data_IF_507296217326
#
_entry.id   IF_507296217326
#
_cell.length_a   1.000
_cell.length_b   1.000
_cell.length_c   1.000
_cell.angle_alpha   90.00
_cell.angle_beta   90.00
_cell.angle_gamma   90.00
#
_symmetry.space_group_name_H-M   'P 1'
#
loop_
_entity.id
_entity.type
_entity.pdbx_description
1 polymer ?
#
# COMPACT_ATOMS: atom_id res chain seq x y z
N UNK A 1 77.36 -7.51 31.30
CA UNK A 1 78.27 -7.70 30.31
C UNK A 1 78.10 -6.30 29.50
N UNK A 2 78.64 -5.34 29.94
CA UNK A 2 79.79 -4.22 28.99
C UNK A 2 78.95 -4.34 27.20
N UNK A 3 79.58 -3.46 26.68
CA UNK A 3 80.34 -1.78 27.32
C UNK A 3 79.71 -1.54 25.13
N UNK A 4 79.29 0.06 26.03
CA UNK A 4 80.20 0.89 24.98
C UNK A 4 80.34 0.86 23.62
N UNK A 5 79.99 2.53 22.99
CA UNK A 5 81.00 3.39 22.81
C UNK A 5 80.24 4.49 21.71
N UNK A 6 79.93 5.87 22.11
CA UNK A 6 80.68 6.95 21.76
C UNK A 6 80.67 7.40 20.09
N UNK A 7 80.63 8.65 19.77
CA UNK A 7 80.75 9.96 20.43
C UNK A 7 80.61 11.13 18.72
N UNK A 8 80.21 12.16 19.37
CA UNK A 8 80.00 13.31 18.60
C UNK A 8 79.76 14.11 17.55
N UNK A 9 79.26 15.29 17.67
CA UNK A 9 79.41 16.39 16.94
C UNK A 9 79.57 16.74 15.32
N UNK A 10 79.10 17.71 14.69
CA UNK A 10 78.96 19.02 14.67
C UNK A 10 79.09 19.66 13.30
N UNK A 11 78.15 20.78 13.35
CA UNK A 11 78.05 22.18 12.39
C UNK A 11 78.07 21.93 11.45
N UNK A 12 76.67 22.93 10.39
CA UNK A 12 76.83 23.82 9.26
C UNK A 12 77.05 23.75 7.71
N UNK A 13 76.78 24.79 6.82
CA UNK A 13 75.54 24.90 6.89
C UNK A 13 75.39 25.25 4.74
N UNK A 14 74.12 25.46 4.52
CA UNK A 14 74.18 25.88 2.77
C UNK A 14 73.89 24.61 2.01
N UNK A 15 73.17 24.92 1.00
CA UNK A 15 72.58 25.79 0.28
C UNK A 15 71.40 24.80 -1.06
N UNK A 16 70.08 26.01 -1.44
CA UNK A 16 69.55 25.38 -2.39
C UNK A 16 69.66 24.21 -3.07
N UNK A 17 68.18 23.64 -3.28
CA UNK A 17 67.03 23.63 -4.89
C UNK A 17 65.70 23.28 -4.63
N UNK A 18 65.15 23.46 -5.33
CA UNK A 18 63.74 23.37 -5.53
C UNK A 18 63.73 21.85 -6.06
N UNK A 19 62.46 21.47 -5.37
CA UNK A 19 61.13 21.48 -6.33
C UNK A 19 60.01 20.82 -4.88
N UNK A 20 58.88 21.10 -5.69
CA UNK A 20 57.81 20.62 -4.44
C UNK A 20 56.93 19.31 -4.86
N UNK A 21 56.43 19.12 -3.83
CA UNK A 21 55.18 18.62 -4.64
C UNK A 21 53.62 18.90 -2.86
N UNK A 22 52.95 19.01 -3.76
CA UNK A 22 51.54 18.97 -3.53
C UNK A 22 51.06 18.64 -2.39
N UNK A 23 50.34 20.07 -1.42
CA UNK A 23 49.71 19.70 -0.16
C UNK A 23 48.17 19.61 -0.51
N UNK A 24 48.20 18.36 0.26
CA UNK A 24 46.33 18.20 0.52
C UNK A 24 45.67 19.43 1.08
N UNK A 25 44.85 20.01 0.75
CA UNK A 25 43.36 20.70 1.74
C UNK A 25 41.86 20.03 1.53
N UNK A 26 41.79 19.65 3.23
CA UNK A 26 40.55 19.92 3.04
C UNK A 26 39.78 20.90 2.66
N UNK A 27 38.83 20.90 2.14
CA UNK A 27 37.08 21.29 2.14
C UNK A 27 35.97 20.77 2.72
N UNK A 28 35.78 21.63 3.38
CA UNK A 28 34.30 22.20 4.08
C UNK A 28 33.41 21.43 3.75
N UNK A 29 32.32 21.27 5.10
CA UNK A 29 30.76 20.48 5.45
C UNK A 29 30.07 21.59 4.30
N UNK A 30 29.46 21.08 3.12
CA UNK A 30 27.97 21.38 2.59
C UNK A 30 26.89 20.99 3.32
N UNK A 31 26.48 22.51 3.51
CA UNK A 31 25.12 22.05 4.01
C UNK A 31 24.29 21.83 2.77
N UNK A 32 23.59 20.34 2.33
CA UNK A 32 22.84 20.62 1.59
C UNK A 32 21.17 20.93 1.97
N UNK A 33 21.05 22.38 1.40
CA UNK A 33 19.91 22.71 1.40
C UNK A 33 18.18 22.09 0.80
N UNK A 34 17.68 22.17 1.54
CA UNK A 34 16.25 21.72 1.32
C UNK A 34 15.35 23.03 -0.19
N UNK A 35 14.62 21.89 -1.20
CA UNK A 35 14.17 22.73 -1.99
C UNK A 35 12.44 23.25 -1.11
N UNK A 36 12.48 24.31 -0.94
CA UNK A 36 11.27 25.07 -0.52
C UNK A 36 11.02 25.81 -2.10
N UNK A 37 10.23 25.07 -2.75
CA UNK A 37 8.63 25.42 -3.93
C UNK A 37 7.95 26.60 -3.78
N UNK A 38 7.96 27.48 -3.71
CA UNK A 38 7.53 28.61 -3.79
C UNK A 38 6.57 28.34 -5.00
N UNK A 39 5.00 28.63 -4.75
CA UNK A 39 3.81 28.97 -6.28
C UNK A 39 4.52 30.14 -6.15
N UNK A 40 4.55 29.83 -7.89
CA UNK A 40 4.01 30.97 -8.99
C UNK A 40 3.28 31.13 -9.79
N UNK A 41 2.40 31.80 -9.48
CA UNK A 41 0.74 31.60 -10.44
C UNK A 41 1.62 32.36 -11.95
N UNK A 42 1.74 32.07 -13.09
CA UNK A 42 1.63 32.83 -14.12
C UNK A 42 0.21 31.85 -15.04
N UNK A 43 -0.26 32.92 -15.88
CA UNK A 43 -0.63 33.07 -17.05
C UNK A 43 -1.13 32.06 -18.14
N UNK A 44 -2.65 31.87 -18.47
CA UNK A 44 -3.30 31.59 -19.63
C UNK A 44 -2.75 30.96 -20.93
N UNK A 45 -3.08 29.82 -21.23
CA UNK A 45 -3.30 29.28 -22.71
C UNK A 45 -4.63 29.66 -22.91
N UNK A 46 -5.69 29.47 -23.92
CA UNK A 46 -6.77 29.08 -24.52
C UNK A 46 -6.78 28.04 -25.59
N UNK A 47 -8.11 26.85 -24.84
CA UNK A 47 -8.68 26.00 -25.99
C UNK A 47 -9.25 26.45 -26.89
N UNK A 48 -8.89 25.68 -28.39
CA UNK A 48 -10.01 25.70 -29.40
C UNK A 48 -10.56 23.95 -28.72
N UNK A 49 -11.78 24.46 -29.53
CA UNK A 49 -13.10 23.12 -29.23
C UNK A 49 -12.48 21.70 -30.30
N UNK A 50 -13.50 20.91 -30.28
CA UNK A 50 -15.03 20.56 -29.59
C UNK A 50 -15.37 19.18 -28.83
N UNK A 51 -16.02 19.26 -27.70
CA UNK A 51 -16.39 17.83 -27.75
C UNK A 51 -17.37 18.32 -26.12
N UNK A 52 -18.40 18.92 -26.46
CA UNK A 52 -19.06 19.67 -24.41
C UNK A 52 -19.68 18.41 -24.23
N UNK A 53 -18.88 18.20 -22.93
CA UNK A 53 -19.69 17.47 -21.73
C UNK A 53 -20.87 18.88 -21.24
N UNK A 54 -22.01 19.20 -21.22
CA UNK A 54 -22.48 20.43 -21.23
C UNK A 54 -22.00 21.01 -19.54
N UNK A 55 -21.63 21.84 -19.70
CA UNK A 55 -21.11 22.94 -18.78
C UNK A 55 -22.35 23.56 -18.19
N UNK A 56 -22.88 23.18 -16.78
CA UNK A 56 -23.74 23.52 -16.69
C UNK A 56 -23.42 23.57 -14.96
N UNK A 57 -22.75 24.45 -14.33
CA UNK A 57 -22.84 24.73 -13.13
C UNK A 57 -21.46 24.39 -12.32
N UNK A 58 -20.15 24.29 -12.63
CA UNK A 58 -18.83 23.82 -12.03
C UNK A 58 -18.51 25.06 -10.71
N UNK A 59 -18.97 24.93 -9.79
CA UNK A 59 -18.45 25.49 -8.41
C UNK A 59 -16.82 24.89 -8.64
N UNK A 60 -15.53 26.15 -8.08
CA UNK A 60 -14.54 25.51 -8.13
C UNK A 60 -14.14 25.34 -6.94
N UNK A 61 -12.73 24.29 -7.22
CA UNK A 61 -12.63 23.39 -5.93
C UNK A 61 -11.51 23.87 -5.03
N UNK A 62 -11.76 24.66 -4.01
CA UNK A 62 -10.80 25.39 -3.11
C UNK A 62 -9.86 24.12 -2.25
N UNK A 63 -8.93 23.91 -2.56
CA UNK A 63 -8.07 23.13 -1.69
C UNK A 63 -7.74 23.89 -0.40
N UNK A 64 -7.25 24.91 -0.43
CA UNK A 64 -7.54 25.23 0.71
C UNK A 64 -8.41 25.65 1.88
N UNK A 65 -9.19 26.08 1.10
CA UNK A 65 -10.53 25.87 1.66
C UNK A 65 -11.08 25.08 2.38
N UNK A 66 -10.94 23.40 1.95
CA UNK A 66 -11.28 22.43 2.15
C UNK A 66 -10.24 21.94 3.28
N UNK A 67 -9.11 22.59 3.27
CA UNK A 67 -7.79 22.26 4.89
C UNK A 67 -8.23 22.95 5.71
N UNK A 68 -8.84 24.43 5.43
CA UNK A 68 -9.62 25.18 6.76
C UNK A 68 -10.54 24.51 7.37
N UNK A 69 -11.26 24.10 6.64
CA UNK A 69 -12.69 23.40 7.10
C UNK A 69 -12.03 22.21 8.21
N UNK A 70 -11.36 21.06 7.51
CA UNK A 70 -11.04 20.11 8.12
C UNK A 70 -9.39 19.83 9.16
N UNK A 71 -9.11 20.82 9.43
CA UNK A 71 -7.74 21.31 9.86
C UNK A 71 -7.67 20.47 11.35
N UNK A 72 -8.21 20.88 12.16
CA UNK A 72 -8.41 19.84 13.16
C UNK A 72 -8.28 17.51 13.08
N UNK A 73 -8.35 17.82 11.78
CA UNK A 73 -8.72 15.83 11.62
C UNK A 73 -7.15 15.55 11.49
N UNK A 74 -5.66 16.26 11.67
CA UNK A 74 -4.99 15.06 10.97
C UNK A 74 -3.92 14.76 12.67
N UNK A 75 -4.49 14.75 13.00
CA UNK A 75 -3.80 13.67 14.18
C UNK A 75 -4.34 12.45 14.49
N UNK A 76 -3.64 11.38 14.37
CA UNK A 76 -4.01 10.66 14.36
C UNK A 76 -3.42 9.76 15.85
N UNK A 77 -4.49 9.04 16.51
CA UNK A 77 -4.81 8.53 17.82
C UNK A 77 -4.17 7.10 17.52
N UNK A 78 -3.07 7.11 19.16
CA UNK A 78 -2.45 5.65 18.98
C UNK A 78 -3.40 4.79 19.53
N UNK A 79 -4.08 4.98 20.01
CA UNK A 79 -4.93 4.24 21.14
C UNK A 79 -6.41 3.45 20.42
N UNK A 80 -6.62 4.43 19.12
CA UNK A 80 -7.55 3.78 18.30
C UNK A 80 -7.01 2.86 17.38
N UNK A 81 -5.60 3.34 16.90
CA UNK A 81 -5.01 2.40 15.81
C UNK A 81 -4.45 1.19 16.47
N UNK A 82 -3.99 0.99 17.78
CA UNK A 82 -3.91 -0.41 18.88
C UNK A 82 -5.26 -1.36 19.20
N UNK A 83 -5.95 -0.33 19.31
CA UNK A 83 -6.97 -1.26 20.45
C UNK A 83 -7.60 -1.77 18.87
N UNK A 84 -7.91 -1.12 17.58
CA UNK A 84 -8.77 -1.22 16.61
C UNK A 84 -7.99 -3.02 16.00
N UNK A 85 -6.06 -2.59 15.45
CA UNK A 85 -5.68 -3.58 15.14
C UNK A 85 -5.55 -4.72 16.27
N UNK A 86 -5.42 -4.43 16.90
CA UNK A 86 -4.90 -6.01 17.93
C UNK A 86 -6.18 -6.73 18.22
N UNK A 87 -7.45 -5.93 18.53
CA UNK A 87 -8.67 -6.76 18.88
C UNK A 87 -9.26 -7.19 17.62
N UNK A 88 -9.16 -6.83 16.35
CA UNK A 88 -9.27 -7.50 15.21
C UNK A 88 -8.91 -8.55 15.19
N UNK A 89 -7.21 -8.18 15.22
CA UNK A 89 -6.33 -9.59 14.92
C UNK A 89 -6.41 -10.82 15.99
N UNK A 90 -6.35 -10.45 17.40
CA UNK A 90 -6.92 -11.08 18.10
C UNK A 90 -8.10 -12.25 18.06
N UNK A 91 -9.07 -11.22 17.45
CA UNK A 91 -10.91 -12.21 17.18
C UNK A 91 -10.69 -12.55 16.10
N UNK A 92 -9.72 -12.36 14.56
CA UNK A 92 -9.71 -12.68 13.62
C UNK A 92 -9.05 -14.21 13.56
N UNK A 93 -7.62 -14.63 14.22
CA UNK A 93 -6.87 -15.69 14.58
C UNK A 93 -7.67 -16.72 15.31
N UNK A 94 -7.97 -16.15 16.40
CA UNK A 94 -8.75 -17.15 17.40
C UNK A 94 -10.34 -17.67 16.49
N UNK A 95 -10.90 -16.73 15.91
CA UNK A 95 -11.90 -17.60 14.79
C UNK A 95 -11.55 -18.56 14.02
N UNK A 96 -10.59 -18.11 12.98
CA UNK A 96 -9.35 -18.84 11.83
C UNK A 96 -9.01 -20.44 12.44
N UNK A 97 -8.50 -20.24 14.13
CA UNK A 97 -8.36 -21.19 14.53
C UNK A 97 -9.37 -22.31 15.50
N UNK A 98 -10.32 -21.63 15.20
CA UNK A 98 -11.50 -22.53 15.18
C UNK A 98 -11.94 -23.10 14.21
N UNK A 99 -12.86 -22.62 13.10
CA UNK A 99 -13.21 -22.51 11.50
C UNK A 99 -13.59 -24.60 11.39
N UNK A 100 -12.04 -25.26 11.60
CA UNK A 100 -11.93 -26.69 11.59
C UNK A 100 -11.97 -27.21 12.76
N UNK A 101 -12.28 -26.70 14.07
CA UNK A 101 -12.47 -27.23 15.19
C UNK A 101 -13.85 -27.11 15.82
N UNK A 102 -14.96 -26.95 15.32
CA UNK A 102 -15.99 -26.45 15.96
C UNK A 102 -17.03 -27.34 17.03
N UNK A 103 -16.15 -28.24 17.10
CA UNK A 103 -16.71 -28.89 18.11
C UNK A 103 -16.05 -28.44 19.54
N UNK A 104 -15.16 -28.04 19.41
CA UNK A 104 -14.67 -27.16 20.94
C UNK A 104 -15.30 -25.74 21.37
N UNK A 105 -16.29 -25.75 20.81
CA UNK A 105 -17.62 -24.65 20.85
C UNK A 105 -18.80 -25.35 21.31
N UNK A 106 -19.00 -26.12 20.17
CA UNK A 106 -20.67 -26.59 20.72
C UNK A 106 -20.19 -28.56 20.52
N UNK A 107 -20.84 -29.21 21.23
CA UNK A 107 -21.15 -31.22 21.08
C UNK A 107 -21.96 -31.12 20.28
N UNK A 108 -23.23 -30.28 19.59
CA UNK A 108 -24.13 -30.28 19.01
C UNK A 108 -23.82 -30.49 17.46
N UNK A 109 -23.77 -31.86 16.91
CA UNK A 109 -22.69 -32.05 15.41
C UNK A 109 -23.50 -30.86 14.12
N UNK A 110 -24.92 -30.95 14.44
CA UNK A 110 -25.81 -30.21 13.39
C UNK A 110 -25.38 -28.61 13.03
N UNK A 111 -24.82 -28.02 14.24
CA UNK A 111 -24.00 -26.78 14.13
C UNK A 111 -22.85 -26.76 13.62
N UNK A 112 -22.17 -28.01 13.53
CA UNK A 112 -20.82 -27.34 13.27
C UNK A 112 -20.48 -26.66 12.17
N UNK A 113 -21.18 -27.49 10.66
CA UNK A 113 -20.69 -26.66 9.31
C UNK A 113 -21.42 -25.01 9.74
N UNK A 114 -22.95 -24.76 10.12
CA UNK A 114 -22.86 -22.90 10.18
C UNK A 114 -22.05 -22.46 10.87
N UNK A 115 -21.37 -23.17 11.67
CA UNK A 115 -20.46 -22.49 12.92
C UNK A 115 -18.81 -22.13 12.10
N UNK A 116 -18.74 -23.21 11.32
CA UNK A 116 -17.28 -23.21 10.71
C UNK A 116 -17.38 -22.24 9.57
N UNK A 117 -18.70 -21.69 8.99
CA UNK A 117 -19.05 -20.85 8.00
C UNK A 117 -18.91 -19.63 8.39
N UNK A 118 -19.49 -19.10 9.85
CA UNK A 118 -19.64 -17.77 10.45
C UNK A 118 -18.00 -17.62 11.23
N UNK A 119 -17.30 -18.55 11.31
CA UNK A 119 -16.07 -18.80 12.02
C UNK A 119 -14.93 -18.14 10.85
N UNK A 120 -15.26 -18.68 9.95
CA UNK A 120 -14.66 -18.63 8.35
C UNK A 120 -14.96 -16.92 7.97
N UNK A 121 -16.35 -16.74 8.01
CA UNK A 121 -15.83 -15.05 7.05
C UNK A 121 -15.49 -14.19 7.86
N UNK A 122 -16.44 -14.41 9.44
CA UNK A 122 -15.29 -13.74 10.06
C UNK A 122 -14.07 -13.14 10.80
N UNK A 123 -13.39 -14.73 10.48
CA UNK A 123 -11.99 -14.76 10.38
C UNK A 123 -11.65 -14.02 9.32
N UNK A 124 -11.81 -14.65 7.88
CA UNK A 124 -10.77 -13.56 6.75
C UNK A 124 -11.52 -12.19 6.36
N UNK A 125 -12.78 -11.37 7.16
CA UNK A 125 -12.97 -10.36 7.35
C UNK A 125 -12.07 -9.01 8.68
N UNK A 126 -11.61 -9.81 9.08
CA UNK A 126 -11.17 -9.31 10.44
C UNK A 126 -9.61 -9.43 9.63
N UNK A 127 -8.95 -10.45 9.21
CA UNK A 127 -7.66 -10.44 7.99
C UNK A 127 -7.98 -9.62 7.46
N UNK A 128 -8.74 -9.66 6.21
CA UNK A 128 -8.94 -8.29 5.52
C UNK A 128 -8.62 -7.06 6.17
N UNK A 129 -9.62 -6.62 7.13
CA UNK A 129 -9.27 -5.50 7.81
C UNK A 129 -7.75 -4.87 8.62
N UNK A 130 -7.23 -5.99 8.98
CA UNK A 130 -5.79 -6.02 9.88
C UNK A 130 -5.13 -5.81 8.28
N UNK A 131 -5.06 -6.28 7.42
CA UNK A 131 -4.10 -6.25 6.23
C UNK A 131 -4.21 -4.96 5.83
N UNK A 132 -5.50 -3.78 5.71
CA UNK A 132 -5.46 -2.74 5.11
C UNK A 132 -4.98 -1.52 6.17
N UNK A 133 -4.51 -2.16 7.27
CA UNK A 133 -3.74 -0.91 8.08
C UNK A 133 -2.31 -0.73 7.38
N UNK A 134 -1.85 -1.55 6.46
CA UNK A 134 -0.49 -1.29 5.40
C UNK A 134 -1.08 0.34 4.61
N UNK A 135 -2.10 0.42 4.56
CA UNK A 135 -2.76 1.64 3.50
C UNK A 135 -2.65 2.68 4.76
N UNK A 136 -2.67 2.72 5.66
CA UNK A 136 -2.27 3.83 6.50
C UNK A 136 -1.12 3.87 6.91
N UNK A 137 -0.15 2.71 7.15
CA UNK A 137 0.99 2.80 7.77
C UNK A 137 2.33 3.25 6.56
N UNK A 138 1.36 3.28 4.94
CA UNK A 138 2.34 3.90 4.43
C UNK A 138 2.51 5.52 4.35
N UNK A 139 0.83 6.29 4.77
CA UNK A 139 0.90 7.85 4.98
C UNK A 139 1.04 8.17 5.75
N UNK A 140 1.38 7.55 7.14
CA UNK A 140 2.41 7.94 8.36
C UNK A 140 3.63 8.60 7.72
N UNK A 141 3.99 9.42 8.42
CA UNK A 141 5.12 10.05 8.00
C UNK A 141 6.22 9.04 8.72
N UNK A 142 6.87 9.27 8.12
CA UNK A 142 8.37 8.61 8.62
C UNK A 142 9.19 9.10 9.77
N UNK A 143 9.25 8.23 10.58
CA UNK A 143 9.47 8.53 12.14
C UNK A 143 8.41 8.04 12.95
N UNK A 144 7.27 8.06 12.72
CA UNK A 144 5.96 8.10 13.52
C UNK A 144 5.88 6.17 13.50
N UNK A 145 4.79 6.08 14.16
CA UNK A 145 4.26 4.81 14.77
C UNK A 145 4.82 3.62 14.88
N UNK A 146 6.65 3.58 14.82
CA UNK A 146 7.49 2.98 14.43
C UNK A 146 7.57 1.88 15.03
N UNK A 147 6.87 1.26 16.46
CA UNK A 147 6.73 0.17 17.29
C UNK A 147 5.32 -0.23 16.98
N UNK A 148 4.90 0.61 16.13
CA UNK A 148 3.29 -0.11 15.61
C UNK A 148 3.57 -0.84 14.31
N UNK A 149 4.53 -0.05 13.51
CA UNK A 149 4.72 -0.49 12.18
C UNK A 149 5.63 -1.87 12.27
N UNK A 150 6.15 -2.00 13.48
CA UNK A 150 7.25 -3.73 13.45
C UNK A 150 6.00 -4.31 13.79
N UNK A 151 4.89 -4.38 15.15
CA UNK A 151 4.33 -5.18 15.59
C UNK A 151 3.48 -5.34 14.77
N UNK A 152 2.67 -4.56 14.00
CA UNK A 152 1.87 -4.66 12.16
C UNK A 152 2.71 -5.66 11.18
N UNK A 153 3.93 -5.68 11.10
CA UNK A 153 4.68 -6.98 10.20
C UNK A 153 4.77 -8.18 10.75
N UNK A 154 5.21 -8.19 12.39
CA UNK A 154 4.72 -9.10 12.88
C UNK A 154 3.88 -10.08 13.03
N UNK A 155 2.61 -9.24 12.89
CA UNK A 155 1.38 -10.03 13.57
C UNK A 155 0.70 -10.20 11.92
N UNK A 156 1.02 -8.83 10.91
CA UNK A 156 0.16 -9.23 9.85
C UNK A 156 1.01 -8.96 8.42
N UNK A 157 1.86 -8.13 8.57
CA UNK A 157 2.50 -7.98 7.18
C UNK A 157 3.59 -9.80 6.69
N UNK A 158 3.96 -10.18 7.40
CA UNK A 158 4.98 -11.65 7.54
C UNK A 158 3.81 -12.42 7.17
N UNK A 159 2.91 -12.38 8.10
CA UNK A 159 2.23 -13.69 8.75
C UNK A 159 1.17 -13.64 6.91
N UNK A 160 0.90 -13.18 6.48
CA UNK A 160 -0.12 -12.47 5.72
C UNK A 160 0.91 -12.47 3.77
N UNK A 161 1.65 -12.56 4.46
CA UNK A 161 3.44 -12.16 3.08
C UNK A 161 2.93 -11.06 2.32
N UNK A 162 2.50 -9.66 2.99
CA UNK A 162 2.30 -8.31 2.36
C UNK A 162 2.84 -7.21 3.11
N UNK A 163 4.20 -7.58 3.84
CA UNK A 163 5.39 -6.67 3.99
C UNK A 163 5.40 -5.29 3.93
N UNK A 164 5.22 -4.31 5.10
CA UNK A 164 4.95 -2.88 4.47
C UNK A 164 5.73 -2.15 2.98
N UNK A 165 7.18 -3.29 3.21
CA UNK A 165 8.03 -2.34 1.91
C UNK A 165 7.33 -2.58 0.17
N UNK A 166 6.16 -3.46 0.73
CA UNK A 166 5.31 -4.02 -0.87
C UNK A 166 4.45 -3.12 -1.43
N UNK A 167 4.02 -1.93 -0.86
CA UNK A 167 2.65 -1.30 -0.44
C UNK A 167 3.19 0.21 -0.82
N UNK A 168 4.63 0.47 -0.57
CA UNK A 168 5.35 1.74 -0.81
C UNK A 168 5.45 2.89 -2.16
N UNK A 169 4.84 1.75 -3.08
CA UNK A 169 4.73 2.32 -4.55
C UNK A 169 3.33 2.99 -4.56
N UNK A 170 2.51 2.99 -3.31
CA UNK A 170 0.72 2.92 -3.46
C UNK A 170 1.40 4.83 -3.02
N UNK A 171 2.57 5.39 -2.46
CA UNK A 171 2.45 6.81 -2.42
C UNK A 171 2.50 7.40 -4.04
N UNK A 172 3.13 6.98 -4.43
CA UNK A 172 3.32 7.48 -5.98
C UNK A 172 1.85 7.47 -7.07
N UNK A 173 0.80 6.75 -6.23
CA UNK A 173 -0.43 6.52 -6.94
C UNK A 173 -0.95 7.99 -6.40
N UNK A 174 -0.72 8.88 -4.86
CA UNK A 174 -1.43 9.96 -4.54
C UNK A 174 -0.53 11.07 -5.05
N UNK A 175 0.67 11.22 -6.13
CA UNK A 175 1.45 11.93 -6.39
C UNK A 175 0.62 12.37 -7.76
N UNK A 176 0.24 13.97 -8.03
CA UNK A 176 -0.44 14.62 -9.05
C UNK A 176 -0.20 14.13 -10.58
N UNK A 177 1.51 14.02 -10.53
CA UNK A 177 1.92 13.89 -11.94
C UNK A 177 2.08 12.52 -12.22
N UNK A 178 1.52 11.66 -11.18
CA UNK A 178 1.82 9.96 -11.65
C UNK A 178 0.71 9.22 -11.75
N UNK A 179 -0.44 10.19 -11.05
CA UNK A 179 -2.18 9.71 -11.21
C UNK A 179 -1.99 9.64 -12.45
N UNK A 180 -2.75 8.23 -12.48
CA UNK A 180 -3.89 7.56 -14.04
C UNK A 180 -2.28 7.51 -15.24
N UNK A 181 -1.03 7.67 -14.67
CA UNK A 181 0.01 7.64 -15.96
C UNK A 181 0.50 6.30 -15.46
N UNK A 182 1.36 6.01 -16.72
CA UNK A 182 2.38 4.66 -16.41
C UNK A 182 3.38 5.01 -15.31
N UNK A 183 3.60 5.31 -14.83
CA UNK A 183 4.27 5.71 -13.50
C UNK A 183 3.26 5.67 -12.30
N UNK A 184 1.84 5.00 -12.21
CA UNK A 184 1.03 4.68 -10.90
C UNK A 184 0.51 3.10 -11.44
N UNK A 185 1.39 2.42 -10.83
CA UNK A 185 0.80 0.74 -11.03
C UNK A 185 -0.65 0.83 -10.10
N UNK A 186 -0.75 1.45 -9.63
CA UNK A 186 -2.33 1.44 -9.13
C UNK A 186 -3.14 2.03 -9.82
N UNK A 187 -3.12 2.39 -11.23
CA UNK A 187 -3.97 2.49 -12.08
C UNK A 187 -3.82 2.06 -13.58
N UNK A 188 -4.85 1.56 -13.97
CA UNK A 188 -5.12 0.95 -14.86
C UNK A 188 -6.65 1.92 -15.64
N UNK A 189 -6.58 2.36 -16.64
CA UNK A 189 -7.76 3.24 -17.53
C UNK A 189 -8.20 1.97 -17.85
N UNK A 190 -9.36 1.40 -17.09
CA UNK A 190 -10.35 -0.06 -16.77
C UNK A 190 -11.98 0.28 -18.13
N UNK A 191 -11.57 1.94 -17.76
CA UNK A 191 -12.62 2.77 -18.72
C UNK A 191 -13.03 2.45 -19.80
N UNK A 192 -11.60 2.88 -20.41
CA UNK A 192 -10.99 2.50 -21.76
C UNK A 192 -10.58 1.79 -22.14
N UNK A 193 -10.64 0.41 -21.40
CA UNK A 193 -10.01 -0.70 -21.73
C UNK A 193 -11.76 -1.71 -22.00
N UNK A 194 -11.29 -3.13 -22.86
CA UNK A 194 -12.70 -3.97 -22.98
C UNK A 194 -12.85 -4.63 -21.65
N UNK A 195 -14.40 -4.72 -21.55
CA UNK A 195 -14.80 -5.08 -20.56
C UNK A 195 -14.26 -6.45 -19.76
N UNK A 196 -13.61 -7.57 -20.46
CA UNK A 196 -13.10 -8.22 -20.75
C UNK A 196 -11.44 -7.87 -19.40
N UNK A 197 -11.22 -7.01 -19.57
CA UNK A 197 -10.05 -6.83 -18.39
C UNK A 197 -10.25 -6.93 -17.03
N UNK A 198 -11.55 -6.40 -16.90
CA UNK A 198 -12.01 -6.22 -15.74
C UNK A 198 -12.54 -7.30 -14.92
N UNK A 199 -12.82 -8.83 -15.78
CA UNK A 199 -12.85 -10.26 -15.54
C UNK A 199 -11.14 -10.59 -15.19
N UNK A 200 -10.40 -10.55 -16.93
CA UNK A 200 -8.91 -10.65 -16.04
C UNK A 200 -8.39 -10.26 -15.04
N UNK A 201 -8.47 -9.15 -14.29
CA UNK A 201 -8.40 -8.36 -12.89
C UNK A 201 -8.67 -9.13 -11.79
N UNK A 202 -10.03 -9.60 -12.33
CA UNK A 202 -10.37 -10.25 -10.80
C UNK A 202 -10.03 -11.90 -10.77
N UNK A 203 -9.90 -12.52 -12.04
CA UNK A 203 -9.43 -13.80 -12.16
C UNK A 203 -8.12 -13.99 -11.33
N UNK A 204 -7.38 -12.66 -11.33
CA UNK A 204 -5.80 -13.01 -10.94
C UNK A 204 -6.06 -13.66 -9.18
N UNK A 205 -7.29 -13.39 -8.60
CA UNK A 205 -7.40 -13.43 -6.75
C UNK A 205 -7.38 -14.77 -6.55
N UNK A 206 -7.50 -15.96 -7.53
CA UNK A 206 -7.25 -17.22 -7.57
C UNK A 206 -5.67 -17.64 -7.38
N UNK A 207 -5.05 -16.67 -8.17
CA UNK A 207 -3.64 -17.17 -8.35
C UNK A 207 -2.58 -16.30 -7.33
N UNK A 208 -2.58 -15.48 -7.06
CA UNK A 208 -2.21 -14.65 -6.10
C UNK A 208 -1.48 -14.57 -4.77
N UNK A 209 -2.28 -15.38 -4.62
CA UNK A 209 -1.60 -16.25 -2.96
C UNK A 209 -0.61 -17.58 -2.99
N UNK A 210 -0.95 -18.19 -4.42
CA UNK A 210 0.16 -19.02 -5.21
C UNK A 210 1.38 -18.43 -5.03
N UNK A 211 1.23 -17.30 -6.19
CA UNK A 211 2.72 -16.06 -6.68
C UNK A 211 3.00 -15.97 -5.18
N UNK A 212 2.68 -15.32 -4.21
CA UNK A 212 2.96 -15.11 -2.87
C UNK A 212 3.97 -15.82 -2.49
N UNK A 213 3.52 -17.39 -2.01
CA UNK A 213 4.26 -18.25 -1.75
C UNK A 213 5.22 -18.60 -2.69
N UNK A 214 5.36 -18.28 -3.86
CA UNK A 214 6.17 -18.56 -5.00
C UNK A 214 7.54 -17.10 -4.85
N UNK A 215 6.62 -16.29 -4.70
CA UNK A 215 7.63 -14.74 -4.49
C UNK A 215 8.53 -15.30 -2.92
N UNK A 216 7.92 -15.38 -2.02
CA UNK A 216 8.72 -15.78 -0.63
C UNK A 216 9.54 -16.86 -0.40
N UNK A 217 8.79 -18.06 -0.60
CA UNK A 217 9.50 -19.30 -0.81
C UNK A 217 10.67 -19.39 -1.73
N UNK A 218 10.39 -19.28 -3.08
CA UNK A 218 11.78 -19.40 -3.67
C UNK A 218 12.04 -18.11 -4.24
N UNK A 219 11.67 -17.06 -4.93
CA UNK A 219 12.61 -16.30 -4.89
C UNK A 219 13.38 -15.15 -4.40
N UNK A 220 12.82 -15.15 -3.08
CA UNK A 220 13.71 -14.63 -2.33
C UNK A 220 15.24 -15.17 -2.01
N UNK A 221 15.48 -16.42 -1.82
CA UNK A 221 16.87 -17.23 -1.74
C UNK A 221 17.39 -16.85 -2.87
N UNK A 222 16.66 -17.08 -4.04
CA UNK A 222 17.28 -16.73 -5.21
C UNK A 222 17.78 -15.11 -5.65
N UNK A 223 17.37 -14.52 -5.60
CA UNK A 223 17.49 -12.80 -4.90
C UNK A 223 18.74 -12.77 -4.07
N UNK A 224 18.92 -13.46 -3.11
CA UNK A 224 19.81 -13.33 -2.27
C UNK A 224 21.28 -13.86 -3.08
N UNK A 225 21.37 -14.93 -4.28
CA UNK A 225 22.63 -15.44 -5.04
C UNK A 225 22.68 -14.73 -6.05
N UNK A 226 21.91 -14.57 -6.97
CA UNK A 226 21.63 -13.74 -8.41
C UNK A 226 21.58 -12.47 -8.43
N UNK A 227 22.34 -11.26 -7.97
CA UNK A 227 21.96 -9.90 -9.03
C UNK A 227 20.44 -9.29 -9.64
N UNK A 228 20.64 -10.11 -11.23
CA UNK A 228 19.89 -10.32 -12.00
C UNK A 228 18.55 -10.86 -11.67
N UNK A 229 18.52 -11.79 -10.75
CA UNK A 229 17.06 -12.33 -10.19
C UNK A 229 16.81 -11.56 -9.15
N UNK A 230 17.27 -10.83 -8.31
CA UNK A 230 17.13 -9.71 -7.59
C UNK A 230 16.39 -8.12 -7.97
N UNK A 231 17.37 -7.79 -9.10
CA UNK A 231 16.75 -6.53 -9.55
C UNK A 231 15.58 -7.15 -10.37
N UNK A 232 15.17 -7.96 -11.17
CA UNK A 232 14.19 -8.64 -12.02
C UNK A 232 12.92 -8.71 -10.43
N UNK A 233 12.85 -9.29 -9.26
CA UNK A 233 12.17 -9.49 -8.21
C UNK A 233 11.78 -8.24 -7.61
N UNK A 234 12.54 -7.48 -7.56
CA UNK A 234 12.22 -5.58 -7.01
C UNK A 234 11.20 -5.26 -7.95
N UNK A 235 11.82 -5.36 -9.57
CA UNK A 235 11.13 -4.28 -10.53
C UNK A 235 9.68 -5.37 -10.48
N UNK A 236 9.44 -6.08 -10.63
CA UNK A 236 8.42 -6.95 -10.98
C UNK A 236 7.11 -7.52 -10.19
N UNK A 237 7.98 -8.13 -8.94
CA UNK A 237 7.47 -9.14 -7.64
C UNK A 237 7.35 -8.34 -6.47
N UNK A 238 7.17 -7.13 -6.42
CA UNK A 238 8.13 -6.03 -5.16
C UNK A 238 6.94 -5.34 -4.86
N UNK A 239 5.79 -5.56 -5.56
CA UNK A 239 4.79 -4.09 -5.59
C UNK A 239 3.22 -4.76 -5.39
N UNK A 240 2.51 -4.43 -4.38
CA UNK A 240 1.04 -4.52 -4.38
C UNK A 240 0.38 -3.85 -5.10
N UNK A 241 0.06 -3.81 -6.65
CA UNK A 241 -0.37 -2.93 -7.19
C UNK A 241 -1.47 -3.89 -8.54
N UNK A 242 -2.09 -2.95 -9.26
CA UNK A 242 -2.99 -3.63 -10.34
C UNK A 242 -2.30 -4.12 -11.56
N UNK A 243 -1.16 -2.94 -12.15
CA UNK A 243 -0.90 -3.07 -13.65
C UNK A 243 0.34 -4.47 -13.35
N UNK A 244 0.09 -5.53 -13.74
CA UNK A 244 1.07 -6.25 -14.29
C UNK A 244 2.56 -5.64 -14.87
N UNK A 245 2.27 -4.96 -15.61
CA UNK A 245 3.09 -4.32 -16.81
C UNK A 245 3.99 -2.99 -15.85
N UNK A 246 3.35 -2.54 -14.75
CA UNK A 246 4.33 -2.09 -14.03
C UNK A 246 5.88 -2.70 -13.86
N UNK A 247 6.86 -0.90 -13.71
CA UNK A 247 8.27 -1.84 -13.28
C UNK A 247 8.87 -0.48 -12.08
N UNK A 248 8.74 -1.08 -10.95
CA UNK A 248 8.94 -0.52 -9.47
C UNK A 248 10.49 -0.05 -9.83
N UNK A 249 11.27 1.29 -9.39
CA UNK A 249 12.50 1.75 -9.74
C UNK A 249 13.19 1.25 -8.65
N UNK A 250 14.45 0.94 -8.57
CA UNK A 250 15.51 0.09 -7.85
C UNK A 250 15.66 1.13 -6.87
N UNK A 251 15.35 0.26 -5.30
CA UNK A 251 15.54 0.73 -3.26
C UNK A 251 17.23 1.72 -4.03
N UNK A 252 17.30 2.36 -2.77
CA UNK A 252 17.82 2.97 -2.45
C UNK A 252 18.62 1.54 -1.46
N UNK A 253 20.56 1.96 -1.19
CA UNK A 253 20.86 1.42 -0.56
C UNK A 253 20.65 1.23 0.93
N UNK A 254 19.42 2.11 1.72
CA UNK A 254 19.10 1.71 3.17
C UNK A 254 17.90 1.13 3.12
N UNK A 255 16.80 1.64 1.62
CA UNK A 255 15.61 1.12 1.76
C UNK A 255 15.61 -0.66 1.61
N UNK A 256 17.00 -1.05 0.91
CA UNK A 256 17.20 -1.75 0.31
C UNK A 256 17.65 -3.07 1.62
N UNK A 257 18.45 -2.61 2.98
CA UNK A 257 18.82 -3.14 3.73
C UNK A 257 17.36 -3.67 4.45
N UNK A 258 16.10 -2.80 4.54
CA UNK A 258 14.61 -2.38 4.67
C UNK A 258 13.98 -4.15 4.21
N UNK A 259 14.07 -3.81 3.18
CA UNK A 259 13.62 -4.81 2.30
C UNK A 259 14.16 -6.53 2.36
N UNK A 260 15.43 -7.04 2.32
CA UNK A 260 16.16 -7.92 2.63
C UNK A 260 15.68 -8.52 3.70
N UNK A 261 15.07 -7.86 5.19
CA UNK A 261 15.65 -8.11 6.39
C UNK A 261 13.68 -8.33 6.51
N UNK A 262 13.19 -7.99 5.70
CA UNK A 262 11.48 -7.92 5.28
C UNK A 262 11.23 -9.55 4.46
N UNK A 263 11.85 -9.63 3.55
CA UNK A 263 11.86 -10.66 2.70
C UNK A 263 12.43 -12.07 3.39
N UNK A 264 13.29 -11.80 4.27
CA UNK A 264 13.82 -12.83 5.02
C UNK A 264 13.18 -13.44 6.31
N UNK A 265 12.34 -12.39 6.77
CA UNK A 265 11.32 -13.04 7.88
C UNK A 265 10.19 -13.30 7.10
N UNK A 266 9.89 -13.22 5.55
CA UNK A 266 8.47 -13.63 4.90
C UNK A 266 9.46 -15.19 4.33
N UNK A 267 10.43 -15.44 4.17
CA UNK A 267 11.01 -16.67 3.67
C UNK A 267 10.96 -17.64 4.43
N UNK A 268 11.91 -17.23 5.98
CA UNK A 268 11.62 -17.96 7.21
C UNK A 268 9.73 -18.19 7.70
N UNK A 269 9.24 -17.50 7.16
CA UNK A 269 7.37 -17.83 7.64
C UNK A 269 7.00 -18.85 6.55
N UNK A 270 7.28 -18.51 5.54
CA UNK A 270 6.98 -19.02 4.30
C UNK A 270 7.46 -21.08 4.71
N UNK A 271 8.95 -21.29 4.80
CA UNK A 271 9.56 -22.45 5.16
C UNK A 271 9.21 -22.79 6.34
N UNK A 272 9.00 -22.40 7.14
CA UNK A 272 8.42 -22.46 8.53
C UNK A 272 7.46 -23.46 8.80
N UNK A 273 6.38 -22.67 7.82
CA UNK A 273 4.86 -23.58 7.67
C UNK A 273 5.42 -24.50 6.47
N UNK A 274 6.18 -24.78 5.67
CA UNK A 274 6.16 -25.78 4.75
C UNK A 274 7.31 -27.34 6.00
N UNK A 275 7.82 -26.61 6.51
CA UNK A 275 8.46 -27.68 7.27
C UNK A 275 7.43 -28.72 8.29
N UNK A 276 6.60 -27.32 9.21
CA UNK A 276 5.42 -27.63 9.60
C UNK A 276 4.40 -28.83 8.90
N UNK A 277 4.72 -28.61 7.77
CA UNK A 277 3.80 -29.46 7.34
C UNK A 277 3.68 -31.20 7.40
N UNK A 278 5.25 -31.32 7.18
CA UNK A 278 6.00 -32.67 7.67
C UNK A 278 6.40 -33.45 9.00
N UNK A 279 6.31 -32.07 9.66
CA UNK A 279 7.07 -32.47 10.78
C UNK A 279 6.57 -32.00 12.62
N UNK A 280 6.55 -32.26 13.35
CA UNK A 280 5.87 -31.65 14.55
C UNK A 280 6.92 -31.29 15.14
N UNK A 281 6.61 -30.21 15.97
CA UNK A 281 7.40 -29.30 16.99
C UNK A 281 7.30 -28.67 18.17
N UNK A 282 6.85 -29.14 19.40
CA UNK A 282 6.48 -28.93 20.34
C UNK A 282 6.13 -27.12 21.18
N UNK A 283 6.89 -26.66 19.68
CA UNK A 283 6.23 -24.72 20.07
C UNK A 283 5.02 -24.64 20.17
N UNK A 284 4.51 -25.31 19.03
CA UNK A 284 2.97 -25.04 19.12
C UNK A 284 1.91 -25.75 18.71
N UNK A 285 2.38 -27.35 18.54
CA UNK A 285 1.62 -28.44 18.30
C UNK A 285 2.90 -29.41 18.49
N UNK A 286 2.57 -30.97 19.02
CA UNK A 286 3.60 -31.96 18.32
C UNK A 286 3.37 -32.50 17.12
N UNK A 287 1.90 -32.48 16.85
CA UNK A 287 1.74 -32.86 15.46
C UNK A 287 1.88 -31.90 14.09
N UNK A 288 2.32 -32.68 13.12
CA UNK A 288 2.01 -31.82 11.54
C UNK A 288 0.98 -30.96 11.54
N UNK A 289 1.16 -29.95 10.48
CA UNK A 289 0.12 -29.39 10.62
C UNK A 289 -0.58 -30.10 9.32
N UNK A 290 -2.53 -29.97 9.84
CA UNK A 290 -3.00 -30.99 8.86
C UNK A 290 -2.73 -30.27 7.49
N UNK A 291 -3.48 -31.02 6.45
CA UNK A 291 -3.30 -30.08 4.99
C UNK A 291 -4.52 -29.75 4.59
N UNK A 292 -5.68 -29.95 5.65
CA UNK A 292 -6.65 -28.76 5.71
C UNK A 292 -6.48 -27.65 5.98
N UNK A 293 -5.46 -26.96 6.92
CA UNK A 293 -4.67 -25.92 6.95
C UNK A 293 -4.69 -24.92 5.28
N UNK A 294 -3.66 -25.80 4.65
CA UNK A 294 -3.46 -25.29 3.50
C UNK A 294 -4.73 -24.48 2.58
N UNK A 295 -5.47 -25.54 2.50
CA UNK A 295 -7.09 -25.53 1.47
C UNK A 295 -7.20 -23.96 2.90
N UNK A 296 -7.68 -23.76 4.22
CA UNK A 296 -8.11 -22.75 4.48
C UNK A 296 -7.25 -21.02 4.18
N UNK A 297 -5.88 -21.45 4.57
CA UNK A 297 -5.26 -20.51 4.19
C UNK A 297 -5.48 -20.05 2.90
N UNK A 298 -5.07 -20.58 1.59
CA UNK A 298 -5.62 -20.56 0.35
C UNK A 298 -6.83 -19.55 0.35
N UNK A 299 -8.18 -20.52 1.14
CA UNK A 299 -9.58 -20.44 0.86
C UNK A 299 -9.58 -18.65 1.72
N UNK A 300 -8.91 -18.59 2.61
CA UNK A 300 -8.62 -16.96 3.19
C UNK A 300 -8.06 -16.46 2.18
N UNK A 301 -6.66 -16.45 1.82
CA UNK A 301 -6.34 -15.30 0.54
C UNK A 301 -7.03 -14.87 -0.15
N UNK A 302 -7.75 -16.28 -0.77
CA UNK A 302 -8.52 -16.00 -2.25
C UNK A 302 -9.86 -14.57 -1.60
N UNK A 303 -10.07 -15.14 -0.49
CA UNK A 303 -11.15 -13.96 0.04
C UNK A 303 -11.22 -12.73 0.06
N UNK A 304 -10.17 -12.59 0.77
CA UNK A 304 -9.14 -11.37 1.37
C UNK A 304 -8.78 -10.40 0.28
N UNK A 305 -8.10 -11.08 -1.02
CA UNK A 305 -7.41 -10.72 -1.90
C UNK A 305 -8.86 -10.20 -3.10
N UNK A 306 -10.18 -10.82 -2.90
CA UNK A 306 -11.05 -10.78 -3.99
C UNK A 306 -11.85 -9.67 -3.00
N UNK A 307 -12.56 -9.51 -2.14
CA UNK A 307 -12.91 -8.16 -1.01
C UNK A 307 -11.90 -7.22 -1.75
N UNK A 308 -11.14 -6.90 -1.69
CA UNK A 308 -10.04 -6.04 -1.79
C UNK A 308 -10.02 -5.53 -3.33
N UNK A 309 -10.09 -6.46 -4.46
CA UNK A 309 -10.32 -6.56 -5.77
C UNK A 309 -11.74 -5.59 -6.08
N UNK A 310 -12.47 -6.09 -5.45
CA UNK A 310 -13.76 -5.54 -5.79
C UNK A 310 -13.87 -3.82 -5.21
N UNK A 311 -13.17 -3.93 -3.36
CA UNK A 311 -12.89 -2.22 -3.62
C UNK A 311 -12.24 -1.08 -4.30
N UNK A 312 -11.05 -1.90 -4.49
CA UNK A 312 -10.07 -1.37 -5.59
C UNK A 312 -10.84 -0.73 -6.60
N UNK A 313 -11.50 -2.00 -7.59
CA UNK A 313 -12.88 -1.66 -8.60
C UNK A 313 -13.34 -0.42 -8.61
N UNK A 314 -14.20 -0.62 -7.24
CA UNK A 314 -14.97 0.59 -6.73
C UNK A 314 -14.54 2.01 -6.41
N UNK A 315 -13.23 2.23 -5.99
CA UNK A 315 -12.66 2.84 -5.30
C UNK A 315 -12.23 4.40 -6.56
N UNK A 316 -12.40 3.93 -7.71
CA UNK A 316 -12.05 5.15 -8.40
C UNK A 316 -12.90 4.35 -10.05
N UNK A 317 -13.12 5.38 -11.01
CA UNK A 317 -14.13 5.62 -11.89
C UNK A 317 -13.31 5.42 -13.21
N UNK A 318 -11.84 5.24 -13.13
CA UNK A 318 -11.01 4.87 -14.44
C UNK A 318 -11.05 5.71 -15.95
N UNK A 319 -11.40 6.62 -15.41
CA UNK A 319 -11.45 7.88 -16.31
C UNK A 319 -10.25 8.25 -17.40
N UNK A 320 -8.93 8.08 -16.66
CA UNK A 320 -7.91 8.62 -17.45
C UNK A 320 -7.30 8.24 -18.76
N UNK A 321 -6.80 8.62 -19.33
CA UNK A 321 -6.30 8.67 -20.78
C UNK A 321 -4.82 7.89 -20.67
N UNK A 322 -4.28 8.12 -19.11
CA UNK A 322 -2.82 7.98 -19.28
C UNK A 322 -1.96 9.30 -19.25
N UNK A 323 -2.38 10.42 -19.57
CA UNK A 323 -1.77 11.53 -19.33
C UNK A 323 -1.78 12.27 -18.35
N UNK A 324 -1.47 13.33 -17.71
CA UNK A 324 -1.26 13.93 -16.47
C UNK A 324 -3.24 14.54 -16.27
N UNK A 325 -3.53 14.02 -15.22
CA UNK A 325 -4.54 14.65 -14.70
C UNK A 325 -5.06 15.74 -13.77
N UNK A 326 -5.66 16.71 -13.80
CA UNK A 326 -5.81 18.02 -12.99
C UNK A 326 -6.28 17.00 -11.74
N UNK A 327 -5.64 18.31 -10.51
CA UNK A 327 -6.00 17.96 -9.03
C UNK A 327 -7.99 17.73 -9.18
N UNK A 328 -8.52 18.11 -9.51
CA UNK A 328 -10.07 18.55 -9.83
C UNK A 328 -10.42 17.21 -10.03
N UNK A 329 -9.39 16.65 -11.57
CA UNK A 329 -10.01 15.43 -12.33
C UNK A 329 -9.69 14.18 -11.38
N UNK A 330 -8.36 14.07 -10.59
CA UNK A 330 -8.17 12.98 -9.95
C UNK A 330 -9.25 12.79 -8.56
N UNK A 331 -9.48 13.77 -7.96
CA UNK A 331 -10.82 13.77 -7.07
C UNK A 331 -11.81 13.31 -7.44
N UNK A 332 -12.13 13.72 -8.91
CA UNK A 332 -13.43 13.49 -9.32
C UNK A 332 -13.50 11.68 -9.82
N UNK A 333 -12.36 11.49 -10.42
CA UNK A 333 -11.93 10.45 -10.58
C UNK A 333 -12.30 9.23 -9.53
N UNK A 334 -11.82 9.70 -8.10
CA UNK A 334 -12.07 8.97 -6.81
C UNK A 334 -13.46 8.90 -6.47
N UNK A 335 -13.74 7.65 -5.47
CA UNK A 335 -15.38 7.75 -5.00
C UNK A 335 -15.41 7.40 -3.55
N UNK A 336 -16.24 7.99 -3.05
CA UNK A 336 -16.78 8.10 -1.53
C UNK A 336 -18.26 7.28 -1.80
N UNK A 337 -18.20 6.25 -0.35
CA UNK A 337 -19.27 5.90 -0.36
C UNK A 337 -20.43 6.31 1.35
N UNK A 338 -20.69 7.16 1.72
CA UNK A 338 -21.09 7.41 2.89
C UNK A 338 -22.45 6.32 3.21
N UNK A 339 -23.22 6.45 2.62
CA UNK A 339 -24.72 5.99 3.17
C UNK A 339 -24.98 4.78 3.83
N UNK A 340 -23.76 3.69 3.73
CA UNK A 340 -23.84 2.41 4.56
C UNK A 340 -22.88 2.25 5.15
N UNK A 341 -22.41 2.75 6.65
CA UNK A 341 -20.95 2.84 6.82
C UNK A 341 -20.62 1.47 7.83
N UNK A 342 -21.62 0.48 7.89
CA UNK A 342 -21.04 -0.39 8.85
C UNK A 342 -21.20 -1.73 7.51
N UNK A 343 -21.71 -2.03 6.08
CA UNK A 343 -21.93 -2.91 5.15
C UNK A 343 -20.31 -1.98 4.13
N UNK A 344 -20.36 -0.98 4.37
CA UNK A 344 -19.41 -0.37 3.88
C UNK A 344 -18.08 -0.42 4.91
N UNK A 345 -17.69 -0.41 5.73
CA UNK A 345 -16.82 -0.90 6.69
C UNK A 345 -16.40 -2.24 6.82
N UNK A 346 -16.94 -3.26 6.24
CA UNK A 346 -17.04 -4.85 5.61
C UNK A 346 -16.13 -4.88 4.81
N UNK A 347 -16.36 -4.44 3.61
CA UNK A 347 -15.54 -4.73 2.35
C UNK A 347 -14.61 -3.07 2.03
N UNK A 348 -14.60 -1.84 2.61
CA UNK A 348 -13.62 -1.34 2.46
C UNK A 348 -13.45 -0.39 3.93
N UNK A 349 -13.10 -1.20 4.89
CA UNK A 349 -12.58 -0.76 6.34
C UNK A 349 -11.12 0.49 6.42
N UNK A 350 -10.94 0.49 7.83
CA UNK A 350 -10.05 1.59 8.04
C UNK A 350 -10.00 3.05 7.02
N UNK A 351 -11.48 3.45 7.17
CA UNK A 351 -11.69 5.04 6.26
C UNK A 351 -12.07 4.57 5.08
N UNK A 352 -11.30 3.53 4.15
CA UNK A 352 -11.42 3.92 2.93
C UNK A 352 -12.73 3.52 2.15
N UNK A 353 -13.90 3.31 2.35
CA UNK A 353 -14.94 3.70 1.83
C UNK A 353 -14.84 5.05 1.47
N UNK A 354 -14.20 6.41 2.04
CA UNK A 354 -13.79 7.20 1.29
C UNK A 354 -12.60 7.52 0.57
N UNK A 355 -12.87 7.50 -0.07
CA UNK A 355 -11.26 6.61 -1.17
C UNK A 355 -11.08 8.29 -1.79
N UNK A 356 -11.90 9.23 -2.29
CA UNK A 356 -11.65 10.52 -2.58
C UNK A 356 -11.21 11.83 -1.57
N UNK A 357 -12.09 11.59 -0.80
CA UNK A 357 -11.46 11.87 0.74
C UNK A 357 -10.00 11.99 1.25
N UNK A 358 -9.69 10.36 1.07
CA UNK A 358 -8.33 10.26 1.38
C UNK A 358 -7.35 10.28 0.28
N UNK A 359 -7.47 10.49 -0.96
CA UNK A 359 -6.83 11.42 -2.40
C UNK A 359 -6.43 12.45 -1.77
N UNK A 360 -7.29 13.60 -1.53
CA UNK A 360 -7.46 14.64 -1.49
C UNK A 360 -6.43 14.95 0.21
N UNK A 361 -6.58 14.17 1.01
CA UNK A 361 -6.16 14.50 1.63
C UNK A 361 -5.32 13.44 2.87
N UNK A 362 -4.35 12.31 1.93
CA UNK A 362 -3.67 11.13 2.28
C UNK A 362 -3.11 10.91 3.88
N UNK A 363 -2.67 12.18 4.58
CA UNK A 363 -2.36 11.83 5.99
C UNK A 363 -3.45 11.85 6.63
N UNK A 364 -4.67 12.40 6.34
CA UNK A 364 -5.51 12.11 7.24
C UNK A 364 -5.86 10.61 8.21
N UNK A 365 -5.77 10.42 9.09
CA UNK A 365 -5.71 9.39 9.69
C UNK A 365 -7.58 8.76 9.71
N UNK A 366 -7.77 7.24 9.33
CA UNK A 366 -8.53 6.79 8.77
C UNK A 366 -10.18 7.22 9.64
N UNK A 367 -9.77 6.93 11.22
CA UNK A 367 -11.12 7.16 11.80
C UNK A 367 -11.39 8.36 12.57
N UNK A 368 -10.64 9.60 11.32
CA UNK A 368 -11.13 10.92 11.10
C UNK A 368 -12.27 11.14 9.75
N UNK A 369 -11.56 10.31 8.94
CA UNK A 369 -12.11 10.62 7.58
C UNK A 369 -13.71 10.72 7.79
N UNK A 370 -14.57 9.93 8.24
CA UNK A 370 -16.15 9.97 8.65
C UNK A 370 -16.66 11.56 8.93
N UNK A 371 -16.12 11.92 9.81
CA UNK A 371 -16.34 13.42 9.89
C UNK A 371 -15.72 14.16 9.27
N UNK A 372 -14.42 14.17 8.84
CA UNK A 372 -13.96 15.08 8.42
C UNK A 372 -14.75 15.13 6.78
N UNK A 373 -15.27 13.89 6.16
CA UNK A 373 -16.37 13.76 5.44
C UNK A 373 -17.94 14.83 5.55
N UNK A 374 -18.18 14.26 7.08
CA UNK A 374 -19.55 15.34 7.35
C UNK A 374 -19.02 16.54 7.25
N UNK A 375 -18.13 16.98 7.76
CA UNK A 375 -17.85 18.62 7.87
C UNK A 375 -17.98 19.41 6.49
N UNK A 376 -17.09 18.78 5.90
CA UNK A 376 -16.80 18.82 4.38
C UNK A 376 -18.20 19.19 3.25
N UNK A 377 -19.11 18.02 3.70
CA UNK A 377 -20.68 17.93 3.15
C UNK A 377 -21.25 19.36 3.67
N UNK A 378 -21.12 19.98 4.85
CA UNK A 378 -21.80 20.97 5.25
C UNK A 378 -21.53 21.79 4.95
N UNK A 379 -20.24 22.47 5.13
CA UNK A 379 -19.73 23.70 5.03
C UNK A 379 -18.80 24.28 3.36
N UNK A 380 -18.54 23.08 2.21
CA UNK A 380 -17.97 23.36 1.35
C UNK A 380 -19.60 24.30 0.55
N UNK A 381 -19.37 25.09 -0.59
CA UNK A 381 -20.86 25.33 -1.52
C UNK A 381 -21.47 24.19 -2.25
N UNK A 382 -22.58 24.20 -2.52
CA UNK A 382 -23.64 23.15 -2.44
C UNK A 382 -23.30 23.13 -4.01
N UNK A 383 -22.47 23.92 -5.02
CA UNK A 383 -21.78 23.60 -6.05
C UNK A 383 -20.84 22.92 -6.48
N UNK A 384 -20.03 22.57 -4.97
CA UNK A 384 -18.60 22.15 -4.80
C UNK A 384 -18.45 20.37 -5.59
N UNK A 385 -17.72 20.44 -6.40
CA UNK A 385 -17.54 19.30 -7.26
C UNK A 385 -16.89 18.24 -6.58
N UNK A 386 -16.42 18.35 -4.84
CA UNK A 386 -16.44 17.27 -3.88
C UNK A 386 -17.57 16.59 -3.90
N UNK A 387 -18.59 16.68 -3.77
CA UNK A 387 -20.45 16.52 -3.67
C UNK A 387 -20.38 15.19 -4.63
N UNK A 388 -19.86 15.42 -5.87
CA UNK A 388 -19.68 14.77 -6.86
C UNK A 388 -18.86 13.03 -6.96
N UNK A 389 -18.19 13.28 -5.51
CA UNK A 389 -17.40 12.10 -5.46
C UNK A 389 -18.32 11.04 -4.79
N UNK A 390 -19.50 11.75 -4.38
CA UNK A 390 -20.62 10.20 -3.76
C UNK A 390 -21.26 9.18 -4.49
N UNK A 391 -20.84 7.71 -4.34
CA UNK A 391 -21.88 7.20 -4.86
C UNK A 391 -22.60 6.55 -3.89
N UNK A 392 -23.75 5.92 -4.46
CA UNK A 392 -24.43 5.32 -3.73
C UNK A 392 -24.49 3.93 -3.69
N UNK A 393 -23.74 2.73 -3.89
CA UNK A 393 -23.67 1.51 -3.94
C UNK A 393 -22.51 1.29 -4.52
N UNK A 394 -21.42 0.12 -4.27
CA UNK A 394 -20.51 -0.29 -5.33
C UNK A 394 -20.62 -1.20 -6.31
N UNK A 395 -22.58 -2.03 -6.47
CA UNK A 395 -22.54 -2.50 -7.49
C UNK A 395 -22.92 -1.58 -8.52
N UNK A 396 -23.60 -0.46 -8.21
CA UNK A 396 -23.91 0.46 -9.34
C UNK A 396 -22.66 1.43 -9.96
N UNK A 397 -21.69 1.95 -9.01
CA UNK A 397 -20.01 2.00 -10.07
C UNK A 397 -19.74 0.83 -10.98
N UNK A 398 -19.93 -0.03 -9.92
CA UNK A 398 -19.17 -1.35 -11.00
C UNK A 398 -19.90 -1.47 -12.06
N UNK A 399 -21.26 -1.54 -12.22
CA UNK A 399 -21.87 -1.47 -13.16
C UNK A 399 -21.71 -0.28 -14.35
N UNK A 400 -21.45 0.72 -13.07
CA UNK A 400 -21.10 1.52 -14.44
C UNK A 400 -19.59 1.16 -15.36
N UNK A 401 -18.70 1.03 -14.76
CA UNK A 401 -17.58 0.81 -14.92
C UNK A 401 -17.73 -0.11 -16.33
N UNK A 402 -18.11 -1.37 -15.83
CA UNK A 402 -18.05 -2.70 -17.18
C UNK A 402 -19.59 -1.38 -18.02
N UNK A 403 -20.13 -0.93 -18.39
CA UNK A 403 -20.82 0.24 -19.31
C UNK A 403 -19.55 0.97 -19.55
N UNK A 404 -18.91 2.32 -19.07
CA UNK A 404 -18.12 2.81 -19.81
C UNK A 404 -17.26 1.86 -20.77
N UNK A 405 -16.41 0.74 -20.05
CA UNK A 405 -15.47 -0.31 -20.73
C UNK A 405 -16.24 -0.61 -22.43
N UNK A 406 -17.77 -1.27 -22.22
CA UNK A 406 -18.19 -1.34 -23.27
C UNK A 406 -18.34 -0.47 -24.43
N UNK A 407 -18.92 0.86 -23.80
CA UNK A 407 -18.84 1.97 -25.30
C UNK A 407 -17.70 2.75 -25.25
N UNK A 408 -16.21 2.34 -24.55
CA UNK A 408 -15.20 3.13 -24.95
C UNK A 408 -14.44 1.95 -26.49
N UNK A 409 -15.19 0.64 -25.85
CA UNK A 409 -14.70 -0.13 -27.66
C UNK A 409 -15.08 0.15 -28.39
N UNK A 410 -16.78 0.57 -28.48
CA UNK A 410 -17.95 0.86 -29.50
C UNK A 410 -17.19 2.02 -30.44
N UNK A 411 -16.78 2.91 -29.79
CA UNK A 411 -16.02 4.28 -29.64
C UNK A 411 -14.64 4.06 -30.76
N UNK A 412 -14.14 2.73 -30.66
CA UNK A 412 -12.76 2.69 -31.25
C UNK A 412 -12.60 1.54 -32.35
N UNK A 413 -13.81 1.40 -32.45
CA UNK A 413 -14.11 -0.02 -33.64
C UNK A 413 -14.89 1.33 -34.53
#
# INVERSE_FOLDING_TARGET
MSQSTSSTSSSHPGSSTSSSPVGESQPARSQASQPHVAWTEDQSVEPNGDLELSAAGNGEFSLSEARRIVGDFFHPNPWIYWSDFLVSWAVGIAAYSLVRYPERITANEAWHWPLSIVLFFTSALLIYRCSLFIHELVHIRTGEFKVFRIVWNLLAGVPFLIPTFVYYTHIDHHRRKHYGTQEDGEYISLARMPPGQILFYLSQVLVIPLLAIARWGLLTPLSWISPKVRDWTHKHASSMIMDPMYVRPLPTPRVRRMIRLQEALCFLFVWFIGIRMFTGFGVLSSEPLPFGFLVQAYLTGVFVVSVNALRTLGAHRWTSDGTEMSFVDQMLDSINYPGRPFIGGLWAPIGLRFHALHHIFPTMPYHALAEAHRKLMSELPEDSPYRRTNAQSLWAELALLWRRSRESRHAAS
#
